data_IF_152477520044
#
_entry.id   IF_152477520044
#
_cell.length_a   1.000
_cell.length_b   1.000
_cell.length_c   1.000
_cell.angle_alpha   90.00
_cell.angle_beta   90.00
_cell.angle_gamma   90.00
#
_symmetry.space_group_name_H-M   'P 1'
#
loop_
_entity.id
_entity.type
_entity.pdbx_description
1 polymer ?
#
# COMPACT_ATOMS: atom_id res chain seq x y z
N UNK A 1 -14.15 -15.20 3.27
CA UNK A 1 -13.47 -13.95 3.21
C UNK A 1 -14.96 -12.91 2.05
N UNK A 2 -14.40 -11.56 2.63
CA UNK A 2 -15.26 -10.60 2.04
C UNK A 2 -14.44 -10.35 0.39
N UNK A 3 -14.71 -9.47 -0.66
CA UNK A 3 -14.01 -9.29 -1.84
C UNK A 3 -12.59 -8.55 -1.51
N UNK A 4 -13.01 -7.30 0.13
CA UNK A 4 -11.98 -6.73 0.17
C UNK A 4 -10.83 -7.70 0.98
N UNK A 5 -11.25 -8.61 1.89
CA UNK A 5 -10.42 -9.34 2.08
C UNK A 5 -9.38 -10.29 0.97
N UNK A 6 -10.14 -10.54 0.01
CA UNK A 6 -9.39 -11.28 -0.73
C UNK A 6 -8.38 -10.53 -1.71
N UNK A 7 -8.51 -9.24 -1.90
CA UNK A 7 -7.67 -8.50 -2.50
C UNK A 7 -6.26 -8.39 -1.53
N UNK A 8 -6.61 -7.74 -0.32
CA UNK A 8 -5.83 -7.49 0.80
C UNK A 8 -4.82 -8.85 0.81
N UNK A 9 -5.55 -9.94 1.11
CA UNK A 9 -4.43 -11.45 1.02
C UNK A 9 -3.54 -11.31 0.08
N UNK A 10 -4.20 -10.70 -1.34
CA UNK A 10 -2.93 -10.95 -2.40
C UNK A 10 -2.04 -9.98 -1.94
N UNK A 11 -2.25 -9.02 -1.42
CA UNK A 11 -1.42 -8.09 -1.54
C UNK A 11 -0.35 -8.32 0.11
N UNK A 12 -1.04 -8.78 0.96
CA UNK A 12 0.06 -9.90 1.51
C UNK A 12 0.69 -10.79 1.46
N UNK A 13 0.31 -11.63 0.42
CA UNK A 13 1.58 -12.46 -0.49
C UNK A 13 2.50 -11.59 -0.96
N UNK A 14 2.39 -10.73 -1.22
CA UNK A 14 3.44 -9.72 -2.29
C UNK A 14 4.31 -9.12 -1.45
N UNK A 15 3.81 -9.05 -0.01
CA UNK A 15 4.66 -8.40 0.88
C UNK A 15 5.33 -9.77 1.36
N UNK A 16 5.72 -10.81 1.25
CA UNK A 16 5.91 -12.01 1.41
C UNK A 16 7.56 -11.99 0.70
N UNK A 17 7.25 -11.38 -0.80
CA UNK A 17 8.20 -11.33 -1.79
C UNK A 17 9.43 -10.38 -1.35
N UNK A 18 9.07 -8.81 -0.70
CA UNK A 18 9.31 -8.40 0.04
C UNK A 18 10.45 -8.60 1.08
N UNK A 19 9.94 -9.48 2.41
CA UNK A 19 10.53 -10.21 3.07
C UNK A 19 11.32 -11.37 3.05
N UNK A 20 11.52 -11.79 1.84
CA UNK A 20 12.39 -13.17 1.06
C UNK A 20 13.69 -12.05 0.90
N UNK A 21 13.75 -10.88 0.34
CA UNK A 21 14.64 -9.60 -0.10
C UNK A 21 14.88 -8.69 1.12
N UNK A 22 14.60 -9.81 1.98
CA UNK A 22 15.02 -8.49 3.74
C UNK A 22 14.55 -7.40 3.70
N UNK A 23 13.51 -6.69 2.85
CA UNK A 23 13.05 -5.52 2.92
C UNK A 23 11.62 -5.34 3.69
N UNK A 24 11.00 -4.65 3.80
CA UNK A 24 10.30 -4.09 4.80
C UNK A 24 8.90 -5.01 4.33
N UNK A 25 8.44 -5.83 4.36
CA UNK A 25 6.79 -6.30 4.33
C UNK A 25 6.07 -5.92 3.49
N UNK A 26 5.58 -4.97 3.31
CA UNK A 26 4.36 -4.52 2.56
C UNK A 26 4.05 -4.86 1.09
N UNK A 27 2.81 -4.84 0.65
CA UNK A 27 2.50 -5.22 -0.61
C UNK A 27 1.48 -4.74 -1.08
N UNK A 28 1.16 -4.47 -2.34
CA UNK A 28 -0.25 -3.60 -2.47
C UNK A 28 -0.28 -4.10 -3.81
N UNK A 29 -1.74 -3.75 -3.98
CA UNK A 29 -2.68 -4.53 -5.42
C UNK A 29 -3.37 -2.94 -5.54
N UNK A 30 -3.77 -2.54 -7.14
CA UNK A 30 -4.60 -1.93 -8.00
C UNK A 30 -5.92 -2.95 -8.50
N UNK A 31 -6.62 -2.30 -8.48
CA UNK A 31 -8.07 -2.90 -8.81
C UNK A 31 -8.47 -1.99 -9.59
N UNK A 32 -9.55 -2.93 -10.37
CA UNK A 32 -10.21 -1.84 -11.74
C UNK A 32 -11.34 -2.76 -12.25
N UNK A 33 -12.44 -2.85 -11.80
CA UNK A 33 -13.70 -3.31 -12.56
C UNK A 33 -13.39 -5.00 -11.86
N UNK A 34 -13.13 -5.01 -11.26
CA UNK A 34 -13.05 -6.14 -10.20
C UNK A 34 -11.60 -7.02 -10.43
N UNK A 35 -10.76 -6.30 -11.19
CA UNK A 35 -9.38 -6.95 -11.79
C UNK A 35 -8.00 -6.15 -11.32
N UNK A 36 -7.45 -6.83 -11.06
CA UNK A 36 -5.72 -6.76 -10.72
C UNK A 36 -5.35 -6.25 -11.49
N UNK A 37 -4.92 -4.78 -11.85
CA UNK A 37 -4.27 -4.14 -12.90
C UNK A 37 -2.50 -3.79 -12.29
N UNK A 38 -2.92 -3.56 -11.20
CA UNK A 38 -1.09 -3.23 -10.72
C UNK A 38 -0.84 -4.24 -9.30
N UNK A 39 0.53 -4.45 -9.30
CA UNK A 39 0.89 -5.37 -8.09
C UNK A 39 2.57 -4.72 -8.04
N UNK A 40 2.54 -4.36 -6.50
CA UNK A 40 3.86 -4.16 -6.33
C UNK A 40 3.85 -4.81 -4.88
N UNK A 41 5.38 -4.58 -4.26
CA UNK A 41 5.85 -4.93 -2.83
C UNK A 41 7.60 -3.93 -2.92
N UNK A 42 7.51 -3.52 -1.80
CA UNK A 42 8.64 -2.95 -1.18
C UNK A 42 10.43 -3.64 -2.00
N UNK A 43 10.84 -2.50 -3.23
CA UNK A 43 12.11 -3.10 -3.00
C UNK A 43 12.94 -1.96 -2.55
N UNK A 44 13.02 -1.49 -1.93
CA UNK A 44 13.82 0.05 -1.45
C UNK A 44 15.42 -0.86 -1.56
N UNK A 45 15.72 -2.03 -1.09
CA UNK A 45 16.76 -2.25 -1.14
C UNK A 45 17.32 -3.52 -2.23
N UNK A 46 16.39 -3.72 -2.82
CA UNK A 46 16.67 -4.60 -3.79
C UNK A 46 17.45 -3.73 -5.02
N UNK A 47 16.31 -2.50 -4.92
CA UNK A 47 16.83 -1.78 -6.51
C UNK A 47 17.31 -0.31 -5.71
N UNK A 48 18.04 -0.68 -4.56
CA UNK A 48 18.85 0.59 -4.06
C UNK A 48 17.90 2.07 -4.30
N UNK A 49 16.79 1.96 -3.82
CA UNK A 49 15.38 3.36 -4.33
C UNK A 49 14.62 3.30 -3.26
N UNK A 50 14.94 4.78 -2.42
CA UNK A 50 14.12 4.86 -1.32
C UNK A 50 12.46 4.64 -1.81
N UNK A 51 12.55 5.34 -2.82
CA UNK A 51 10.87 5.36 -3.47
C UNK A 51 10.03 4.38 -4.25
N UNK A 52 10.66 2.65 -3.92
CA UNK A 52 10.47 2.02 -3.94
C UNK A 52 9.59 1.26 -3.47
N UNK A 53 8.30 1.89 -2.64
CA UNK A 53 7.83 1.54 -1.61
C UNK A 53 6.85 0.92 -2.59
N UNK A 54 5.47 -0.50 -1.88
CA UNK A 54 4.79 -0.96 -2.53
C UNK A 54 3.84 -0.36 -3.24
N UNK A 55 3.46 0.55 -3.08
CA UNK A 55 2.16 1.50 -3.85
C UNK A 55 2.62 2.08 -4.85
N UNK A 56 3.93 2.71 -5.03
CA UNK A 56 4.50 3.37 -6.21
C UNK A 56 4.79 2.45 -6.91
N UNK A 57 5.34 1.17 -6.81
CA UNK A 57 5.46 0.37 -7.99
C UNK A 57 4.26 -0.60 -8.47
N UNK A 58 2.90 -0.46 -7.84
CA UNK A 58 1.53 -1.33 -8.38
C UNK A 58 1.12 0.27 -8.69
N UNK A 59 1.12 1.33 -8.61
CA UNK A 59 0.31 2.73 -8.51
C UNK A 59 1.15 2.61 -10.48
N UNK A 60 2.24 2.59 -10.64
CA UNK A 60 3.41 2.40 -11.72
C UNK A 60 2.81 1.18 -12.35
N UNK A 61 3.04 -0.08 -12.06
CA UNK A 61 2.01 -0.75 -13.11
C UNK A 61 0.96 -0.69 -13.44
N UNK A 62 0.14 -0.30 -12.84
CA UNK A 62 -1.38 0.14 -13.00
C UNK A 62 -1.39 0.99 -14.00
N UNK A 63 -0.96 2.43 -14.54
CA UNK A 63 -0.92 3.24 -15.22
C UNK A 63 -0.40 2.89 -16.19
N UNK A 64 0.66 1.91 -16.53
CA UNK A 64 1.15 1.10 -17.76
C UNK A 64 -0.07 0.37 -18.07
N UNK A 65 -0.57 -0.92 -17.00
CA UNK A 65 -1.65 -1.55 -17.71
C UNK A 65 -2.59 -1.07 -18.77
N UNK A 66 -3.19 0.49 -18.24
CA UNK A 66 -4.54 1.29 -18.59
C UNK A 66 -3.99 1.90 -19.77
N UNK A 67 -2.61 2.56 -19.97
CA UNK A 67 -1.93 3.73 -20.74
C UNK A 67 -2.77 4.63 -20.34
N UNK A 68 -2.13 5.15 -19.27
CA UNK A 68 -2.49 6.60 -18.45
C UNK A 68 -1.86 6.96 -17.15
N UNK A 69 -1.87 7.98 -16.67
CA UNK A 69 -1.68 8.29 -15.29
C UNK A 69 -2.48 8.41 -14.64
N UNK A 70 -4.19 8.53 -14.94
CA UNK A 70 -5.44 8.94 -14.14
C UNK A 70 -5.66 6.98 -13.78
N UNK A 71 -5.86 6.57 -12.57
CA UNK A 71 -6.40 5.57 -12.29
C UNK A 71 -7.76 5.65 -11.36
N UNK A 72 -8.42 6.49 -12.03
CA UNK A 72 -10.17 6.78 -12.16
C UNK A 72 -10.76 5.68 -11.62
N UNK A 73 -11.84 5.85 -10.98
CA UNK A 73 -12.37 4.29 -10.37
C UNK A 73 -11.99 3.19 -10.02
N UNK A 74 -10.37 3.33 -9.89
CA UNK A 74 -9.69 2.46 -9.17
C UNK A 74 -9.70 1.99 -7.55
N UNK A 75 -9.34 1.40 -6.88
CA UNK A 75 -9.10 1.07 -6.08
C UNK A 75 -7.75 0.58 -5.70
N UNK A 76 -7.34 0.66 -4.43
CA UNK A 76 -6.36 0.55 -3.74
C UNK A 76 -5.75 -0.21 -2.71
N UNK A 77 -5.54 -1.72 -2.25
CA UNK A 77 -5.33 -2.39 -1.30
C UNK A 77 -3.73 -2.18 -0.94
N UNK A 78 -3.35 -2.04 0.02
CA UNK A 78 -1.58 -1.75 0.58
C UNK A 78 -2.07 -2.72 2.10
N UNK A 79 -0.77 -3.28 2.29
CA UNK A 79 -0.93 -4.38 3.85
C UNK A 79 -0.48 -3.29 4.87
N UNK A 80 0.05 -1.76 4.73
CA UNK A 80 0.66 -1.04 5.84
C UNK A 80 -0.29 0.06 5.51
N UNK A 81 -0.42 0.98 6.48
CA UNK A 81 -0.73 2.69 6.42
C UNK A 81 -0.44 3.40 5.27
N UNK A 82 -0.72 3.98 4.47
CA UNK A 82 0.41 5.12 3.59
C UNK A 82 1.45 6.10 4.29
N UNK A 83 2.35 6.35 3.67
CA UNK A 83 3.51 7.15 3.78
C UNK A 83 2.68 8.69 3.15
N UNK A 84 3.61 9.55 3.80
CA UNK A 84 3.36 11.00 2.82
C UNK A 84 3.26 10.53 1.48
N UNK A 85 4.50 10.00 1.02
CA UNK A 85 4.67 9.85 -0.82
C UNK A 85 3.90 8.83 -0.65
N UNK A 86 3.24 8.05 -0.78
CA UNK A 86 2.57 7.41 -1.27
C UNK A 86 1.24 7.95 -1.58
N UNK A 87 0.91 8.02 0.14
CA UNK A 87 -0.82 8.72 -0.43
C UNK A 87 -0.61 10.07 -1.03
N UNK A 88 0.43 11.09 -1.27
CA UNK A 88 0.75 11.74 -2.32
C UNK A 88 0.92 11.13 -3.86
N UNK A 89 0.78 10.43 -3.69
CA UNK A 89 0.79 9.42 -5.10
C UNK A 89 -0.85 8.98 -5.38
N UNK A 90 -1.18 8.84 -4.40
CA UNK A 90 -2.58 8.26 -4.70
C UNK A 90 -4.21 9.35 -4.90
N UNK A 91 -3.42 10.85 -4.47
CA UNK A 91 -4.51 11.73 -4.69
C UNK A 91 -3.51 12.13 -6.06
N UNK A 92 -2.36 12.20 -6.45
CA UNK A 92 -2.10 12.69 -8.08
C UNK A 92 -2.78 11.68 -8.97
N UNK A 93 -2.60 10.25 -8.81
CA UNK A 93 -3.36 9.09 -9.51
C UNK A 93 -4.52 9.07 -9.58
N UNK A 94 -5.49 9.88 -8.83
CA UNK A 94 -7.14 10.03 -8.94
C UNK A 94 -7.76 8.51 -8.52
N UNK A 95 -6.83 7.69 -7.64
CA UNK A 95 -7.38 6.63 -6.45
C UNK A 95 -9.06 7.33 -5.95
N UNK A 96 -9.40 6.47 -6.63
CA UNK A 96 -10.68 6.55 -5.80
C UNK A 96 -11.40 6.11 -4.30
N UNK A 97 -10.58 4.88 -4.26
CA UNK A 97 -11.02 4.30 -2.46
C UNK A 97 -9.39 3.50 -2.34
N UNK A 98 -9.03 3.66 -1.30
CA UNK A 98 -7.50 3.34 -0.27
C UNK A 98 -8.16 2.42 1.06
N UNK A 99 -7.81 1.14 0.63
CA UNK A 99 -7.79 0.46 1.79
C UNK A 99 -6.52 -0.16 2.39
N UNK A 100 -6.42 0.05 3.65
CA UNK A 100 -5.03 -0.75 4.16
C UNK A 100 -5.28 -1.29 5.01
N UNK A 101 -4.25 -2.43 5.59
CA UNK A 101 -4.29 -3.37 6.54
C UNK A 101 -4.04 -2.68 8.04
N UNK A 102 -2.75 -2.76 8.30
CA UNK A 102 -2.22 -2.77 9.84
C UNK A 102 -2.09 -0.81 9.51
N UNK A 103 -1.90 -0.45 10.97
CA UNK A 103 -1.60 1.64 10.76
C UNK A 103 -0.34 1.22 11.08
N UNK A 104 0.24 2.55 10.57
CA UNK A 104 1.71 2.79 10.48
C UNK A 104 2.06 4.19 11.81
N UNK A 105 2.06 4.10 12.95
CA UNK A 105 2.21 5.18 14.08
C UNK A 105 3.00 6.04 13.69
N UNK A 106 4.10 5.57 12.62
CA UNK A 106 5.65 6.61 12.63
C UNK A 106 5.54 7.26 11.47
N UNK A 107 4.65 6.85 10.72
CA UNK A 107 4.50 7.68 9.40
C UNK A 107 3.14 7.51 8.48
N UNK A 108 2.06 7.31 9.21
CA UNK A 108 1.26 7.36 8.12
C UNK A 108 0.10 8.39 8.30
N UNK A 109 -0.29 8.39 7.06
CA UNK A 109 -1.12 9.53 6.30
C UNK A 109 -2.48 8.95 6.39
N UNK A 110 -3.15 8.35 7.11
CA UNK A 110 -4.44 8.04 7.08
C UNK A 110 -5.16 7.90 8.23
N UNK A 111 -4.55 8.90 9.68
CA UNK A 111 -5.05 9.00 10.50
C UNK A 111 -4.14 8.60 11.90
N UNK A 112 -2.76 7.78 11.19
CA UNK A 112 -2.14 8.03 12.47
C UNK A 112 -0.92 9.24 12.73
N UNK A 113 -0.58 9.69 11.86
CA UNK A 113 -0.01 10.92 11.98
C UNK A 113 -0.60 12.22 11.56
N UNK A 114 -1.25 11.85 10.40
CA UNK A 114 -2.34 13.03 10.17
C UNK A 114 -2.89 12.50 8.79
N UNK A 115 -3.90 13.01 8.60
CA UNK A 115 -5.20 12.60 7.97
C UNK A 115 -4.96 13.37 6.21
N UNK A 116 -4.05 13.06 5.64
CA UNK A 116 -3.83 13.59 4.20
C UNK A 116 -4.76 13.48 3.39
N UNK A 117 -5.85 12.86 3.29
CA UNK A 117 -6.76 12.59 2.38
C UNK A 117 -8.29 13.85 2.82
N UNK A 118 -8.16 14.34 3.90
CA UNK A 118 -8.69 15.15 4.45
C UNK A 118 -8.53 17.01 4.37
N UNK A 119 -7.02 16.73 3.89
CA UNK A 119 -6.99 18.45 2.95
C UNK A 119 -6.97 18.75 2.20
N UNK A 120 -7.13 19.53 1.57
CA UNK A 120 -8.19 20.52 0.78
C UNK A 120 -7.82 20.40 -0.73
N UNK A 121 -6.82 19.56 -0.95
CA UNK A 121 -6.72 19.23 -2.30
C UNK A 121 -7.51 19.14 -3.28
N UNK A 122 -7.00 18.83 -4.57
CA UNK A 122 -8.06 18.49 -5.52
C UNK A 122 -8.97 17.43 -5.70
N UNK A 123 -7.89 16.35 -4.93
CA UNK A 123 -8.86 14.77 -5.15
C UNK A 123 -8.72 14.21 -3.62
N UNK A 124 -9.62 13.81 -3.61
CA UNK A 124 -9.65 13.29 -1.89
C UNK A 124 -10.06 11.42 -2.13
N UNK A 125 -9.09 10.62 -2.07
CA UNK A 125 -9.36 9.47 -1.96
C UNK A 125 -10.72 9.32 -0.88
N UNK A 126 -11.09 7.98 -0.98
CA UNK A 126 -11.68 7.86 0.42
C UNK A 126 -11.35 6.73 0.85
N UNK A 127 -10.61 6.50 2.45
CA UNK A 127 -10.27 5.08 2.86
C UNK A 127 -10.73 4.77 4.02
N UNK A 128 -10.19 3.39 3.90
CA UNK A 128 -11.09 2.40 5.34
C UNK A 128 -9.75 1.79 5.73
N UNK A 129 -9.72 1.83 6.88
CA UNK A 129 -8.48 0.94 7.33
C UNK A 129 -8.92 -1.07 7.95
N UNK A 130 -7.99 -1.15 8.21
CA UNK A 130 -8.33 -3.04 9.17
C UNK A 130 -8.55 -3.43 8.41
N UNK A 131 -8.48 -3.70 7.11
CA UNK A 131 -8.91 -5.00 6.30
C UNK A 131 -7.30 -6.15 6.56
N UNK A 132 -7.89 -7.22 7.12
CA UNK A 132 -6.69 -8.33 7.62
C UNK A 132 -5.73 -7.64 8.81
N UNK A 133 -6.34 -6.13 9.57
CA UNK A 133 -5.36 -5.08 10.05
C UNK A 133 -4.26 -6.92 10.99
N UNK A 134 -4.89 -7.43 11.65
CA UNK A 134 -4.24 -8.29 12.18
C UNK A 134 -2.88 -8.73 11.88
N UNK A 135 -3.10 -9.68 10.60
CA UNK A 135 -2.64 -10.69 10.01
C UNK A 135 -1.20 -9.61 9.55
N UNK A 136 -1.53 -8.40 8.37
CA UNK A 136 -0.66 -7.43 8.39
C UNK A 136 0.50 -7.09 9.24
N UNK A 137 -0.27 -6.63 10.58
CA UNK A 137 0.53 -6.34 11.78
C UNK A 137 1.47 -7.26 12.09
N UNK A 138 0.96 -8.77 12.13
CA UNK A 138 2.07 -9.98 12.14
C UNK A 138 3.29 -10.07 11.24
N UNK A 139 3.26 -9.99 10.01
CA UNK A 139 3.63 -9.98 8.82
C UNK A 139 4.71 -9.11 9.26
N UNK A 140 4.91 -7.68 9.61
CA UNK A 140 5.35 -6.58 10.12
C UNK A 140 6.48 -6.93 11.33
N UNK A 141 5.70 -7.60 12.43
CA UNK A 141 6.27 -7.41 13.26
C UNK A 141 7.13 -8.99 13.49
N UNK A 142 7.33 -10.29 13.06
CA UNK A 142 7.63 -10.99 12.89
C UNK A 142 8.79 -10.83 12.19
N UNK A 143 8.67 -9.83 10.79
CA UNK A 143 10.06 -9.85 9.78
C UNK A 143 10.92 -8.47 11.19
N UNK A 144 10.64 -7.89 12.09
CA UNK A 144 11.42 -7.06 12.80
C UNK A 144 11.69 -7.79 13.54
N UNK A 145 10.93 -8.64 14.08
CA UNK A 145 11.35 -9.56 15.43
C UNK A 145 13.19 -10.57 14.76
N UNK A 146 12.56 -10.69 14.14
CA UNK A 146 13.89 -11.66 13.40
C UNK A 146 14.81 -11.02 12.99
N UNK A 147 15.22 -9.34 12.70
CA UNK A 147 15.96 -8.70 12.20
C UNK A 147 16.62 -7.76 13.34
N UNK A 148 16.12 -8.02 14.34
CA UNK A 148 16.67 -7.53 15.56
C UNK A 148 15.70 -5.61 15.68
N UNK A 149 14.94 -5.84 15.05
CA UNK A 149 14.58 -4.06 15.16
C UNK A 149 13.35 -4.18 15.28
N UNK A 150 12.45 -3.33 16.35
CA UNK A 150 11.11 -3.56 16.45
C UNK A 150 10.19 -2.05 16.03
N UNK A 151 10.72 -1.25 14.88
CA UNK A 151 10.37 -0.23 14.00
C UNK A 151 10.23 0.09 12.99
N UNK A 152 9.35 0.53 12.34
CA UNK A 152 9.22 0.68 11.06
C UNK A 152 10.12 1.71 10.68
#
# INVERSE_FOLDING_TARGET
MTKEERYMAQALALAGHAAAAADIPVGCVVVKDGAVIGQGYNRRVAGADATAHAELEAIRAACAQVGSWRLDGCELYVTLEPCPMCAGAMINARIGKVWYGAKNPKAGCCGSVLSLFQEGFNHRPVVYGGVLGAECAKVLHNFFRGCGKENI
#
